data_IF_982216371336
#
_entry.id   IF_982216371336
#
_cell.length_a   1.000
_cell.length_b   1.000
_cell.length_c   1.000
_cell.angle_alpha   90.00
_cell.angle_beta   90.00
_cell.angle_gamma   90.00
#
_symmetry.space_group_name_H-M   'P 1'
#
loop_
_entity.id
_entity.type
_entity.pdbx_description
1 polymer ?
#
# COMPACT_ATOMS: atom_id res chain seq x y z
N UNK A 1 -15.53 -12.42 -0.94
CA UNK A 1 -14.81 -11.87 -2.13
C UNK A 1 -14.91 -13.76 -2.72
N UNK A 2 -15.92 -13.78 -4.04
CA UNK A 2 -15.98 -14.66 -4.61
C UNK A 2 -15.70 -14.63 -6.47
N UNK A 3 -15.02 -15.29 -7.04
CA UNK A 3 -14.59 -14.93 -7.97
C UNK A 3 -15.55 -15.64 -9.30
N UNK A 4 -16.34 -15.07 -10.14
CA UNK A 4 -17.04 -15.74 -11.29
C UNK A 4 -16.35 -16.29 -11.82
N UNK A 5 -16.38 -18.02 -12.36
CA UNK A 5 -16.44 -18.75 -13.12
C UNK A 5 -15.79 -18.24 -14.47
N UNK A 6 -17.21 -18.24 -14.79
CA UNK A 6 -17.59 -17.28 -16.27
C UNK A 6 -17.06 -16.31 -16.74
N UNK A 7 -16.71 -15.19 -15.58
CA UNK A 7 -16.22 -14.13 -15.66
C UNK A 7 -15.09 -13.87 -15.68
N UNK A 8 -14.01 -14.40 -14.93
CA UNK A 8 -12.63 -14.43 -14.58
C UNK A 8 -11.29 -15.17 -15.48
N UNK A 9 -11.17 -14.32 -16.25
CA UNK A 9 -9.75 -14.58 -17.10
C UNK A 9 -8.61 -14.20 -16.59
N UNK A 10 -7.03 -14.87 -16.93
CA UNK A 10 -6.04 -14.55 -16.23
C UNK A 10 -6.10 -12.85 -16.36
N UNK A 11 -6.51 -12.54 -17.94
CA UNK A 11 -5.93 -11.22 -17.89
C UNK A 11 -6.68 -10.18 -16.61
N UNK A 12 -8.11 -10.61 -16.69
CA UNK A 12 -9.01 -10.00 -15.92
C UNK A 12 -8.23 -10.23 -14.01
N UNK A 13 -7.90 -11.61 -13.98
CA UNK A 13 -7.39 -11.73 -12.38
C UNK A 13 -6.12 -11.14 -11.96
N UNK A 14 -4.84 -11.07 -13.05
CA UNK A 14 -3.88 -9.85 -13.37
C UNK A 14 -4.31 -8.69 -13.32
N UNK A 15 -5.03 -7.89 -13.65
CA UNK A 15 -5.64 -6.20 -13.22
C UNK A 15 -5.75 -6.51 -11.87
N UNK A 16 -6.97 -6.84 -11.78
CA UNK A 16 -7.54 -7.08 -10.34
C UNK A 16 -6.50 -7.26 -9.22
N UNK A 17 -5.32 -8.35 -9.74
CA UNK A 17 -4.46 -8.83 -8.37
C UNK A 17 -3.52 -7.13 -8.43
N UNK A 18 -2.79 -6.53 -9.71
CA UNK A 18 -2.43 -5.29 -9.17
C UNK A 18 -3.12 -4.19 -8.69
N UNK A 19 -4.66 -3.95 -8.53
CA UNK A 19 -4.96 -2.78 -8.22
C UNK A 19 -5.22 -2.87 -6.58
N UNK A 20 -5.38 -4.09 -6.35
CA UNK A 20 -5.75 -4.89 -4.57
C UNK A 20 -4.41 -4.73 -4.38
N UNK A 21 -3.09 -4.98 -4.67
CA UNK A 21 -1.74 -4.81 -4.24
C UNK A 21 -1.53 -3.75 -4.16
N UNK A 22 -1.55 -2.86 -4.77
CA UNK A 22 -1.32 -1.22 -5.02
C UNK A 22 -2.40 -0.85 -3.48
N UNK A 23 -3.46 -1.36 -2.88
CA UNK A 23 -4.06 -1.14 -1.80
C UNK A 23 -3.63 -1.50 -0.83
N UNK A 24 -3.22 -2.72 -1.08
CA UNK A 24 -1.84 -3.35 0.55
C UNK A 24 -1.34 -3.27 0.86
N UNK A 25 -0.63 -1.91 -0.07
CA UNK A 25 0.74 -2.03 -0.41
C UNK A 25 1.53 -1.66 0.67
N UNK A 26 2.40 -2.00 1.74
CA UNK A 26 2.46 -1.18 3.09
C UNK A 26 3.63 -0.32 3.15
N UNK A 27 2.66 0.79 2.85
CA UNK A 27 3.08 2.01 3.09
C UNK A 27 3.34 2.90 4.47
N UNK A 28 4.60 3.30 5.07
CA UNK A 28 4.12 3.87 6.45
C UNK A 28 3.56 5.65 6.29
N UNK A 29 3.05 5.53 4.69
CA UNK A 29 2.47 7.39 4.59
C UNK A 29 3.63 8.22 5.59
N UNK A 30 4.57 8.31 5.04
CA UNK A 30 5.87 9.20 5.62
C UNK A 30 7.27 9.56 5.08
N UNK A 31 7.89 10.56 4.72
CA UNK A 31 9.17 10.82 4.24
C UNK A 31 10.08 9.60 4.40
N UNK A 32 10.82 8.68 3.85
CA UNK A 32 11.87 7.97 4.30
C UNK A 32 13.03 8.58 4.71
N UNK A 33 12.67 8.86 5.91
CA UNK A 33 13.74 9.74 7.18
C UNK A 33 14.41 8.65 8.39
N UNK A 34 15.74 8.91 8.39
CA UNK A 34 16.21 8.07 9.83
C UNK A 34 15.39 8.92 10.94
N UNK A 35 14.49 8.36 11.74
CA UNK A 35 14.60 9.09 13.14
C UNK A 35 15.65 8.12 13.77
N UNK A 36 16.60 9.64 14.89
CA UNK A 36 17.31 8.71 15.72
C UNK A 36 17.06 7.24 16.60
N UNK A 37 17.77 7.08 17.31
CA UNK A 37 17.41 6.38 18.47
C UNK A 37 16.08 5.91 19.03
N UNK A 38 15.83 7.22 20.04
CA UNK A 38 14.67 7.54 20.47
C UNK A 38 13.72 7.74 19.47
N UNK A 39 13.50 7.92 18.37
CA UNK A 39 12.34 8.59 17.40
C UNK A 39 11.66 7.06 17.37
N UNK A 40 10.19 8.06 17.11
CA UNK A 40 9.12 6.80 17.32
C UNK A 40 7.84 7.38 16.49
N UNK A 41 7.14 6.52 15.86
CA UNK A 41 5.89 7.36 15.45
C UNK A 41 4.88 6.22 15.22
N UNK A 42 3.41 6.55 15.93
CA UNK A 42 2.51 5.85 16.01
C UNK A 42 0.95 6.13 15.37
N UNK A 43 0.31 5.94 14.57
CA UNK A 43 -0.71 6.76 13.96
C UNK A 43 -1.76 5.61 13.21
N UNK A 44 -3.13 5.85 12.44
CA UNK A 44 -3.74 5.93 11.39
C UNK A 44 -3.39 6.93 10.39
N UNK A 45 -3.63 5.96 9.57
CA UNK A 45 -3.13 6.10 7.92
C UNK A 45 -4.41 5.28 7.32
N UNK A 46 -4.70 6.43 6.22
CA UNK A 46 -5.80 5.33 4.72
C UNK A 46 -5.21 5.71 3.93
N UNK A 47 -5.43 4.86 2.63
CA UNK A 47 -5.04 4.73 1.42
C UNK A 47 -6.51 4.45 0.86
N UNK A 48 -6.29 5.41 -0.18
CA UNK A 48 -7.70 5.35 -1.00
C UNK A 48 -7.36 5.07 -2.61
N UNK A 49 -7.70 3.60 -3.33
CA UNK A 49 -7.25 3.84 -4.64
C UNK A 49 -8.60 3.57 -5.98
N UNK A 50 -8.26 4.46 -6.46
CA UNK A 50 -9.14 4.57 -7.71
C UNK A 50 -9.25 3.10 -8.48
N UNK A 51 -10.69 2.66 -8.80
CA UNK A 51 -10.88 1.48 -9.57
C UNK A 51 -11.64 1.92 -10.07
N UNK A 52 -12.44 0.83 -11.18
CA UNK A 52 -13.11 1.23 -12.40
C UNK A 52 -14.49 -0.01 -12.16
N UNK A 53 -15.60 0.26 -11.59
CA UNK A 53 -16.54 -0.83 -10.85
C UNK A 53 -17.27 -1.57 -12.53
N UNK A 54 -17.13 -0.60 -13.00
CA UNK A 54 -17.43 -1.14 -14.93
C UNK A 54 -16.69 -2.17 -15.59
N UNK A 55 -15.38 -2.50 -14.76
CA UNK A 55 -14.64 -3.22 -15.76
C UNK A 55 -14.90 -4.49 -15.50
N UNK A 56 -14.65 -5.58 -16.31
CA UNK A 56 -14.82 -6.82 -16.39
C UNK A 56 -13.65 -7.27 -15.57
N UNK A 57 -12.45 -7.14 -15.28
CA UNK A 57 -11.72 -7.31 -13.62
C UNK A 57 -11.79 -7.52 -12.52
N UNK A 58 -12.99 -5.97 -12.23
CA UNK A 58 -13.68 -5.75 -11.32
C UNK A 58 -14.95 -6.65 -10.68
N UNK A 59 -15.80 -6.75 -12.32
CA UNK A 59 -17.21 -7.92 -12.04
C UNK A 59 -16.81 -8.82 -12.15
N UNK A 60 -15.88 -9.39 -12.43
CA UNK A 60 -15.40 -10.77 -12.20
C UNK A 60 -15.13 -11.47 -10.77
N UNK A 61 -14.66 -10.35 -9.71
CA UNK A 61 -13.97 -10.63 -8.39
C UNK A 61 -14.68 -10.00 -7.77
N UNK A 62 -16.01 -8.77 -7.68
CA UNK A 62 -17.06 -8.83 -6.76
C UNK A 62 -18.14 -8.81 -7.71
N UNK A 63 -19.10 -9.72 -7.05
CA UNK A 63 -20.76 -9.87 -8.01
C UNK A 63 -21.10 -8.42 -7.67
N UNK A 64 -22.39 -8.11 -8.89
CA UNK A 64 -22.99 -6.92 -8.68
C UNK A 64 -24.27 -6.77 -7.66
N UNK A 65 -24.43 -7.81 -7.12
CA UNK A 65 -25.46 -8.04 -6.22
C UNK A 65 -24.72 -7.52 -4.55
N UNK A 66 -23.64 -7.97 -4.48
CA UNK A 66 -22.72 -7.54 -3.29
C UNK A 66 -23.52 -5.98 -2.75
N UNK A 67 -23.87 -6.13 -1.58
CA UNK A 67 -23.58 -4.64 -0.57
C UNK A 67 -22.35 -3.96 -0.61
N UNK A 68 -20.80 -4.50 -1.28
CA UNK A 68 -19.97 -3.72 -1.15
C UNK A 68 -20.10 -2.67 -2.48
N UNK A 69 -20.58 -1.20 -2.41
CA UNK A 69 -20.34 0.11 -3.08
C UNK A 69 -19.12 0.75 -3.09
N UNK A 70 -18.41 1.01 -4.01
CA UNK A 70 -17.25 1.33 -3.49
C UNK A 70 -16.76 2.96 -4.12
N UNK A 71 -17.90 3.15 -4.70
CA UNK A 71 -18.04 4.70 -5.67
C UNK A 71 -16.62 5.06 -5.93
N UNK A 72 -16.19 3.85 -6.96
CA UNK A 72 -15.04 4.57 -7.85
C UNK A 72 -13.96 4.24 -7.06
N UNK A 73 -13.79 3.57 -5.72
CA UNK A 73 -12.60 4.36 -4.73
C UNK A 73 -12.56 2.68 -3.79
N UNK A 74 -11.40 1.93 -3.38
CA UNK A 74 -10.89 1.03 -2.12
C UNK A 74 -10.36 2.16 -1.39
N UNK A 75 -10.94 1.84 -0.27
CA UNK A 75 -9.82 3.00 1.00
C UNK A 75 -9.71 1.29 1.95
N UNK A 76 -8.44 1.54 2.22
CA UNK A 76 -7.61 0.81 3.30
C UNK A 76 -6.99 1.30 4.44
N UNK A 77 -7.97 1.53 5.60
CA UNK A 77 -7.56 1.75 7.06
C UNK A 77 -6.53 1.40 7.22
N UNK A 78 -5.36 1.33 8.22
CA UNK A 78 -4.26 0.49 8.84
C UNK A 78 -4.01 1.51 9.76
N UNK A 79 -3.39 0.67 11.38
CA UNK A 79 -2.76 0.81 12.10
C UNK A 79 -1.05 1.43 11.74
N UNK A 80 -0.48 2.02 12.08
CA UNK A 80 1.02 2.61 11.39
C UNK A 80 1.77 2.45 12.48
N UNK A 81 2.97 1.56 12.77
CA UNK A 81 4.21 2.15 13.70
C UNK A 81 5.66 1.74 13.51
N UNK A 82 6.26 3.05 13.98
CA UNK A 82 7.73 3.56 13.10
C UNK A 82 9.13 3.45 14.31
N UNK A 83 10.00 2.85 14.13
CA UNK A 83 10.66 3.30 15.32
C UNK A 83 11.89 3.65 14.48
N UNK A 84 12.58 4.34 14.97
CA UNK A 84 14.08 4.69 14.48
C UNK A 84 15.28 3.82 15.41
N UNK A 85 16.49 3.51 14.44
CA UNK A 85 17.30 2.54 14.98
C UNK A 85 18.84 3.34 14.21
N UNK A 86 19.92 3.05 14.50
CA UNK A 86 21.05 3.50 14.54
C UNK A 86 21.14 3.54 12.83
N UNK A 87 21.06 2.37 12.03
CA UNK A 87 20.62 2.39 10.67
C UNK A 87 20.10 2.90 9.34
N UNK A 88 18.52 2.82 10.24
CA UNK A 88 17.32 3.60 9.49
C UNK A 88 16.44 3.42 10.82
N UNK A 89 14.86 3.52 9.92
CA UNK A 89 14.02 3.23 10.76
C UNK A 89 12.72 1.97 10.26
N UNK A 90 12.23 1.53 11.62
CA UNK A 90 11.78 0.17 10.44
C UNK A 90 10.28 0.64 10.83
N UNK A 91 9.66 0.34 10.09
CA UNK A 91 7.90 0.48 10.24
C UNK A 91 7.30 -0.50 10.24
N UNK A 92 5.80 -0.65 10.76
CA UNK A 92 4.75 -2.12 10.65
C UNK A 92 3.93 -1.23 10.48
N UNK A 93 2.96 -2.36 9.49
CA UNK A 93 1.55 -1.33 9.49
C UNK A 93 0.54 -3.09 9.50
N UNK A 94 -0.80 -2.53 9.67
CA UNK A 94 -1.75 -3.62 9.93
C UNK A 94 -2.95 -2.94 9.55
N UNK A 95 -3.89 -3.42 8.92
CA UNK A 95 -5.50 -3.28 8.47
C UNK A 95 -6.06 -4.24 8.98
N UNK A 96 -7.29 -4.44 9.12
CA UNK A 96 -8.37 -5.17 9.29
C UNK A 96 -9.75 -4.90 8.74
N UNK A 97 -9.94 -5.42 7.47
CA UNK A 97 -11.39 -4.72 6.98
C UNK A 97 -12.68 -5.97 7.97
N UNK A 98 -13.33 -4.68 8.27
CA UNK A 98 -14.34 -5.09 9.32
C UNK A 98 -15.53 -6.01 8.22
N UNK A 99 -16.02 -6.97 8.48
CA UNK A 99 -16.82 -7.90 8.00
C UNK A 99 -16.53 -8.77 7.22
N UNK A 100 -15.20 -8.91 6.74
CA UNK A 100 -14.63 -9.52 5.51
C UNK A 100 -13.89 -10.52 5.97
N UNK A 101 -13.27 -10.84 6.75
CA UNK A 101 -12.33 -11.61 7.55
C UNK A 101 -11.28 -11.17 7.06
N UNK A 102 -10.76 -10.54 5.84
CA UNK A 102 -9.50 -9.71 5.40
C UNK A 102 -8.63 -8.80 6.34
N UNK A 103 -7.50 -9.50 6.41
CA UNK A 103 -6.65 -8.59 7.35
C UNK A 103 -5.07 -8.51 5.95
N UNK A 104 -4.72 -7.41 6.62
CA UNK A 104 -3.44 -6.92 5.72
C UNK A 104 -2.31 -7.01 6.74
N UNK A 105 -1.20 -7.23 6.83
CA UNK A 105 0.01 -6.75 7.35
C UNK A 105 0.84 -6.36 6.77
N UNK A 106 2.07 -5.75 6.82
CA UNK A 106 3.41 -5.70 6.18
C UNK A 106 4.53 -4.71 7.14
N UNK A 107 5.62 -4.52 6.34
CA UNK A 107 6.79 -3.48 6.69
C UNK A 107 7.65 -3.17 5.86
N UNK A 108 8.19 -1.98 6.51
CA UNK A 108 9.19 -1.53 5.69
C UNK A 108 10.13 -1.22 6.76
N UNK A 109 11.76 -0.85 5.94
CA UNK A 109 12.82 -0.18 6.50
C UNK A 109 13.54 0.95 5.51
N UNK A 110 13.37 1.82 6.42
CA UNK A 110 14.28 3.50 5.54
C UNK A 110 15.93 3.15 6.13
N UNK A 111 16.58 3.07 5.23
CA UNK A 111 18.46 3.72 5.06
C UNK A 111 18.35 4.72 4.59
N UNK A 112 18.75 5.72 5.45
CA UNK A 112 19.92 6.88 4.86
C UNK A 112 20.96 6.48 3.57
N UNK A 113 20.24 7.26 2.77
CA UNK A 113 21.67 7.29 1.48
C UNK A 113 22.40 8.53 1.74
N UNK A 114 21.85 9.82 1.86
CA UNK A 114 22.54 11.29 2.57
C UNK A 114 21.29 11.39 3.29
N UNK A 115 22.19 11.60 4.76
CA UNK A 115 21.65 12.64 5.86
C UNK A 115 21.23 13.93 5.47
N UNK A 116 20.13 14.24 5.93
CA UNK A 116 19.31 15.65 5.63
C UNK A 116 20.01 16.51 6.51
N UNK A 117 19.79 17.52 6.35
CA UNK A 117 20.06 18.80 7.30
C UNK A 117 19.14 20.40 7.08
N UNK A 118 19.71 21.51 8.03
CA UNK A 118 19.06 22.42 7.41
C UNK A 118 19.01 23.04 6.15
N UNK A 119 20.50 22.83 5.81
CA UNK A 119 20.47 23.63 4.42
C UNK A 119 20.40 22.11 3.00
N UNK A 120 20.89 20.58 3.80
CA UNK A 120 20.56 19.71 2.80
C UNK A 120 19.31 18.95 2.76
N UNK A 121 19.48 18.45 1.42
CA UNK A 121 18.12 17.49 1.53
C UNK A 121 18.53 16.03 2.00
N UNK A 122 17.53 15.30 2.32
CA UNK A 122 17.34 13.91 2.62
C UNK A 122 17.67 13.41 1.56
N UNK A 123 18.20 12.16 1.63
CA UNK A 123 18.23 11.05 0.42
C UNK A 123 17.97 9.54 0.66
N UNK A 124 16.99 8.85 0.56
CA UNK A 124 17.05 7.44 1.93
C UNK A 124 16.44 6.75 1.07
N UNK A 125 16.20 5.19 1.12
CA UNK A 125 16.53 4.09 0.46
C UNK A 125 14.66 3.40 1.06
N UNK A 126 13.57 2.52 0.16
CA UNK A 126 12.49 1.92 1.49
C UNK A 126 12.88 0.61 0.59
N UNK A 127 12.81 0.07 1.26
CA UNK A 127 12.16 -1.42 0.89
C UNK A 127 11.12 -2.26 1.70
N UNK A 128 10.33 -2.38 1.21
CA UNK A 128 8.55 -3.17 1.93
C UNK A 128 8.14 -3.91 1.14
N UNK A 129 7.32 -4.75 2.21
CA UNK A 129 6.62 -5.83 2.36
C UNK A 129 5.29 -5.90 2.81
N UNK A 130 4.51 -6.53 1.78
CA UNK A 130 2.93 -6.81 2.60
C UNK A 130 2.41 -8.00 1.91
N UNK A 131 1.60 -8.58 2.69
CA UNK A 131 0.89 -9.66 2.48
C UNK A 131 -0.78 -9.47 2.98
N UNK A 132 -2.07 -10.36 1.96
CA UNK A 132 -2.98 -10.32 2.30
C UNK A 132 -3.73 -11.38 2.44
N UNK A 133 -3.77 -11.39 3.50
CA UNK A 133 -4.57 -13.09 4.33
C UNK A 133 -6.45 -12.83 4.68
N UNK A 134 -6.71 -13.73 4.86
CA UNK A 134 -8.29 -14.05 5.28
C UNK A 134 -9.33 -14.44 3.91
N UNK A 135 -8.90 -14.15 3.09
CA UNK A 135 -9.80 -14.91 1.99
C UNK A 135 -9.27 -16.63 1.00
N UNK A 136 -10.04 -17.21 1.41
CA UNK A 136 -9.33 -18.43 0.89
C UNK A 136 -9.60 -19.10 -0.30
N UNK A 137 -9.40 -18.14 -1.38
CA UNK A 137 -9.66 -18.57 -2.82
C UNK A 137 -8.75 -17.16 -3.70
N UNK A 138 -8.02 -16.21 -2.43
CA UNK A 138 -7.40 -15.18 -3.17
C UNK A 138 -6.04 -14.88 -2.33
N UNK A 139 -4.69 -14.94 -2.27
CA UNK A 139 -3.91 -14.18 -1.54
C UNK A 139 -2.94 -13.76 -2.35
N UNK A 140 -2.51 -12.68 -1.52
CA UNK A 140 -1.44 -11.48 -2.28
C UNK A 140 -0.05 -11.05 -1.19
N UNK A 141 1.17 -10.85 -2.20
CA UNK A 141 1.91 -10.49 -1.59
C UNK A 141 2.92 -9.46 -2.38
N UNK A 142 3.09 -8.05 -1.73
CA UNK A 142 3.95 -7.03 -2.45
C UNK A 142 5.24 -7.23 -1.92
N UNK A 143 6.21 -6.62 -2.84
CA UNK A 143 7.48 -6.02 -2.64
C UNK A 143 7.87 -4.63 -3.15
N UNK A 144 8.79 -3.88 -2.32
CA UNK A 144 8.99 -2.33 -2.87
C UNK A 144 10.18 -1.95 -3.02
N UNK A 145 10.84 -1.31 -3.90
CA UNK A 145 11.98 -0.80 -3.19
C UNK A 145 11.52 0.77 -3.71
N UNK A 146 11.93 1.70 -3.23
CA UNK A 146 11.50 3.39 -3.50
C UNK A 146 13.05 4.15 -2.85
N UNK A 147 13.41 5.13 -3.97
CA UNK A 147 14.32 6.21 -3.53
C UNK A 147 13.46 7.47 -3.34
N UNK A 148 13.39 7.62 -2.12
CA UNK A 148 13.20 9.06 -0.97
C UNK A 148 14.09 10.40 -1.81
N UNK A 149 13.76 11.26 -1.74
CA UNK A 149 14.27 12.50 -1.53
C UNK A 149 13.20 13.08 -0.50
N UNK A 150 13.57 13.91 0.26
CA UNK A 150 12.51 15.18 1.46
C UNK A 150 13.55 16.02 1.90
N UNK A 151 13.06 17.25 2.10
CA UNK A 151 13.41 18.65 2.87
C UNK A 151 12.77 18.89 3.31
N UNK A 152 13.45 19.17 5.34
CA UNK A 152 12.68 20.18 5.84
C UNK A 152 12.46 21.46 5.91
N UNK A 153 11.34 22.11 5.57
CA UNK A 153 11.12 23.50 5.65
C UNK A 153 10.15 23.73 6.89
N UNK A 154 10.88 23.73 8.16
CA UNK A 154 10.39 24.07 9.32
C UNK A 154 9.48 22.66 9.88
N UNK A 155 8.01 23.31 9.90
CA UNK A 155 7.13 22.63 10.24
C UNK A 155 6.55 21.28 8.89
N UNK A 156 7.04 21.72 7.91
CA UNK A 156 6.38 21.58 6.28
C UNK A 156 7.84 20.57 5.95
N UNK A 157 7.51 19.40 5.43
CA UNK A 157 8.13 18.15 4.71
C UNK A 157 7.65 17.72 3.74
N UNK A 158 8.14 18.77 2.61
CA UNK A 158 7.83 18.18 1.07
C UNK A 158 8.77 16.37 0.98
N UNK A 159 8.22 15.64 0.07
CA UNK A 159 8.67 14.86 -0.51
C UNK A 159 8.32 13.76 -1.90
N UNK A 160 9.28 13.42 -2.39
CA UNK A 160 8.55 12.59 -3.61
C UNK A 160 9.93 10.97 -3.44
N UNK A 161 9.22 10.21 -4.37
CA UNK A 161 9.68 9.44 -4.56
C UNK A 161 9.58 8.53 -5.86
N UNK A 162 10.87 7.39 -6.04
CA UNK A 162 10.80 6.77 -7.41
C UNK A 162 11.04 5.42 -7.05
N UNK A 163 10.43 4.33 -7.33
CA UNK A 163 10.46 3.02 -7.07
C UNK A 163 9.69 2.40 -8.13
N UNK A 164 9.93 1.02 -7.48
CA UNK A 164 9.32 -0.29 -8.16
C UNK A 164 8.80 -1.07 -7.40
N UNK A 165 7.67 -1.62 -7.63
CA UNK A 165 6.63 -2.42 -6.83
C UNK A 165 6.76 -3.78 -7.98
N UNK A 166 6.59 -4.96 -7.08
CA UNK A 166 6.29 -6.39 -7.40
C UNK A 166 5.04 -6.78 -7.07
N UNK A 167 4.33 -7.68 -7.81
CA UNK A 167 2.99 -8.42 -6.93
C UNK A 167 3.28 -9.79 -6.94
N UNK A 168 3.00 -10.60 -6.28
CA UNK A 168 2.61 -11.90 -6.28
C UNK A 168 1.47 -12.18 -5.96
N UNK A 169 0.69 -12.81 -6.74
CA UNK A 169 -1.04 -12.85 -6.66
C UNK A 169 -1.31 -14.60 -6.75
N UNK A 170 -2.27 -15.22 -6.15
CA UNK A 170 -2.35 -16.47 -6.30
C UNK A 170 -4.03 -16.50 -6.77
N UNK A 171 -4.68 -17.27 -7.08
CA UNK A 171 -6.20 -16.95 -7.32
C UNK A 171 -6.28 -18.67 -7.46
N UNK A 172 -7.51 -19.42 -6.11
CA UNK A 172 -7.88 -20.69 -6.41
C UNK A 172 -9.16 -20.51 -6.88
N UNK A 173 -9.64 -20.80 -8.05
CA UNK A 173 -11.36 -20.91 -8.57
C UNK A 173 -12.01 -21.76 -8.58
N UNK A 174 -12.91 -22.41 -6.99
CA UNK A 174 -13.48 -23.43 -7.15
C UNK A 174 -14.06 -24.26 -8.56
N UNK A 175 -13.83 -25.51 -8.32
CA UNK A 175 -15.31 -26.38 -9.65
C UNK A 175 -16.71 -25.85 -9.33
N UNK A 176 -17.09 -25.34 -10.34
CA UNK A 176 -18.47 -25.37 -10.27
C UNK A 176 -18.89 -26.21 -11.43
N UNK A 177 -20.81 -27.01 -11.20
CA UNK A 177 -21.45 -27.30 -12.09
C UNK A 177 -21.06 -27.07 -13.94
N UNK A 178 -20.40 -26.34 -14.14
CA UNK A 178 -20.25 -26.01 -15.77
C UNK A 178 -18.51 -25.54 -15.89
N UNK A 179 -17.64 -26.01 -14.45
CA UNK A 179 -16.51 -25.39 -14.79
C UNK A 179 -15.38 -26.18 -13.80
N UNK A 180 -14.72 -26.87 -14.35
CA UNK A 180 -13.65 -27.24 -14.25
C UNK A 180 -12.52 -26.26 -12.43
N UNK A 181 -12.11 -26.75 -11.42
CA UNK A 181 -11.24 -25.83 -11.11
C UNK A 181 -10.25 -25.45 -11.40
N UNK A 182 -9.78 -24.37 -11.31
CA UNK A 182 -8.37 -23.99 -11.93
C UNK A 182 -7.25 -23.09 -11.01
N UNK A 183 -6.39 -22.65 -11.11
CA UNK A 183 -5.50 -21.91 -10.43
C UNK A 183 -4.96 -20.60 -11.21
N UNK A 184 -5.33 -19.33 -10.98
CA UNK A 184 -4.57 -18.31 -11.74
C UNK A 184 -3.77 -17.73 -10.45
N UNK A 185 -2.77 -17.20 -11.26
CA UNK A 185 -1.13 -16.56 -10.73
C UNK A 185 -0.69 -15.27 -11.61
N UNK A 186 -0.40 -14.17 -11.13
CA UNK A 186 0.25 -12.99 -11.23
C UNK A 186 1.42 -12.86 -10.76
N UNK A 187 2.28 -12.68 -11.43
CA UNK A 187 3.43 -11.62 -11.34
C UNK A 187 4.35 -10.71 -11.68
N UNK A 188 3.74 -9.75 -11.48
CA UNK A 188 4.05 -8.40 -12.21
C UNK A 188 4.80 -7.55 -11.54
N UNK A 189 5.55 -6.41 -12.40
CA UNK A 189 6.33 -5.16 -11.55
C UNK A 189 5.52 -4.12 -12.45
N UNK A 190 5.89 -2.78 -11.98
CA UNK A 190 5.82 -1.94 -12.38
C UNK A 190 6.06 -0.75 -11.60
N UNK A 191 6.23 0.56 -12.18
CA UNK A 191 7.25 1.47 -11.59
C UNK A 191 6.18 1.75 -10.47
N UNK A 192 6.68 2.89 -10.02
CA UNK A 192 5.64 3.69 -8.70
C UNK A 192 6.35 5.29 -8.55
N UNK A 193 5.44 5.79 -8.67
CA UNK A 193 5.88 7.10 -8.18
C UNK A 193 4.93 8.01 -7.23
N UNK A 194 5.47 8.86 -6.28
CA UNK A 194 5.25 9.36 -5.09
C UNK A 194 5.61 10.41 -5.04
N UNK A 195 4.36 11.67 -4.21
CA UNK A 195 5.00 12.91 -3.73
C UNK A 195 3.74 13.42 -2.66
N UNK A 196 4.66 13.62 -1.42
CA UNK A 196 3.80 13.84 -0.42
C UNK A 196 4.63 14.75 -0.02
N UNK A 197 3.65 15.27 1.26
CA UNK A 197 3.59 16.71 2.42
C UNK A 197 3.22 15.62 3.63
N UNK A 198 4.11 16.19 4.62
CA UNK A 198 4.68 16.10 5.90
C UNK A 198 4.18 17.56 6.94
N UNK A 199 3.62 17.48 7.52
CA UNK A 199 3.12 18.66 8.19
C UNK A 199 3.24 18.50 9.79
N UNK A 200 4.24 18.52 10.88
CA UNK A 200 4.69 18.44 11.97
C UNK A 200 4.02 19.34 12.90
N UNK A 201 2.89 19.57 13.67
CA UNK A 201 2.33 20.25 14.46
C UNK A 201 2.36 19.91 15.98
N UNK A 202 3.72 20.24 16.47
CA UNK A 202 4.32 19.60 17.70
C UNK A 202 4.17 18.21 18.05
N UNK A 203 3.23 17.80 18.31
CA UNK A 203 2.79 16.34 18.85
C UNK A 203 2.22 15.50 17.77
N UNK A 204 1.20 16.11 17.00
CA UNK A 204 0.95 15.61 16.13
C UNK A 204 1.18 15.79 14.88
N UNK A 205 1.59 15.00 13.88
CA UNK A 205 1.69 15.02 12.54
C UNK A 205 0.62 14.44 11.52
N UNK A 206 0.54 15.49 10.73
CA UNK A 206 -0.74 14.92 9.62
C UNK A 206 0.32 14.65 8.02
N UNK A 207 0.19 13.59 7.17
CA UNK A 207 1.12 13.33 6.05
C UNK A 207 -0.63 13.15 4.95
N UNK A 208 0.06 13.52 3.87
CA UNK A 208 -0.48 13.71 2.58
C UNK A 208 0.17 12.91 1.26
N UNK A 209 -0.40 12.05 1.16
CA UNK A 209 0.37 12.04 -0.23
C UNK A 209 0.04 10.81 -1.33
N UNK A 210 0.32 11.39 -2.73
CA UNK A 210 -0.46 10.79 -3.63
C UNK A 210 0.71 10.01 -4.68
N UNK A 211 0.07 8.78 -4.85
CA UNK A 211 1.32 7.99 -5.58
C UNK A 211 0.58 7.46 -6.65
N UNK A 212 1.20 7.52 -8.20
CA UNK A 212 1.21 7.20 -9.51
C UNK A 212 1.42 5.34 -9.73
N UNK A 213 1.03 4.81 -9.42
CA UNK A 213 1.91 3.71 -10.08
C UNK A 213 0.64 2.75 -11.44
N UNK A 214 0.43 1.69 -11.60
CA UNK A 214 -0.80 0.88 -12.22
C UNK A 214 -2.17 1.90 -12.40
N UNK A 215 -2.57 2.08 -10.70
CA UNK A 215 -3.38 3.55 -10.93
C UNK A 215 -3.33 4.05 -9.60
N UNK A 216 -3.92 5.46 -9.55
CA UNK A 216 -3.67 6.14 -8.66
C UNK A 216 -3.97 6.45 -7.63
N UNK A 217 -3.21 6.18 -6.52
CA UNK A 217 -3.82 6.33 -5.20
C UNK A 217 -3.38 7.56 -4.32
N UNK A 218 -4.17 7.86 -3.10
CA UNK A 218 -4.14 8.57 -2.44
C UNK A 218 -4.05 8.63 -0.96
N UNK A 219 -3.59 8.68 -0.25
CA UNK A 219 -2.92 8.32 1.30
C UNK A 219 -2.84 9.58 2.40
N UNK A 220 -3.55 9.41 3.57
CA UNK A 220 -3.33 10.58 4.67
C UNK A 220 -3.20 9.73 5.92
N UNK A 221 -2.36 10.10 6.63
CA UNK A 221 -2.10 9.62 8.51
C UNK A 221 -1.78 10.87 9.42
N UNK A 222 -2.59 10.63 9.90
CA UNK A 222 -2.36 11.32 11.66
C UNK A 222 -1.30 10.29 12.73
N UNK A 223 -0.60 11.05 12.89
CA UNK A 223 0.24 10.27 13.83
C UNK A 223 0.98 10.92 14.76
N UNK A 224 1.66 10.59 16.10
CA UNK A 224 2.33 11.09 17.36
C UNK A 224 3.50 10.27 17.18
N UNK A 225 4.26 11.33 17.91
CA UNK A 225 6.21 10.98 17.56
C UNK A 225 7.17 11.70 17.55
N UNK A 226 7.89 11.60 17.71
CA UNK A 226 8.81 12.34 18.04
C UNK A 226 10.49 11.62 17.28
#
# INVERSE_FOLDING_TARGET
MKFDPNLVTQANFSQFARVVGQAIFATPVQPARTSGLLGFDAGVAATVVKIDEGAAYWRAAVPQNSSFTTHGYIGVPRLVASKGFGFGTVSGTYAKISNSGITTWGGAIDTPLLRGGVLKPELAMRVSYSTLTGIDVFREKTYGAEVFLSKGFGPITPYAAVGRMRINAQGDIPATLKSAAFRLSDRSSFNRYTAGVRLSLMVPKLVLEVTQAEVRSYAAKVSIGF
#
